data_IF_555138843722
#
_entry.id   IF_555138843722
#
_cell.length_a   1.000
_cell.length_b   1.000
_cell.length_c   1.000
_cell.angle_alpha   90.00
_cell.angle_beta   90.00
_cell.angle_gamma   90.00
#
_symmetry.space_group_name_H-M   'P 1'
#
loop_
_entity.id
_entity.type
_entity.pdbx_description
1 polymer ?
#
# COMPACT_ATOMS: atom_id res chain seq x y z
N UNK A 1 -7.31 13.17 3.68
CA UNK A 1 -8.37 11.73 3.97
C UNK A 1 -7.38 10.89 4.32
N UNK A 2 -7.99 9.90 4.72
CA UNK A 2 -7.39 8.62 5.82
C UNK A 2 -7.12 7.53 4.90
N UNK A 3 -7.41 8.08 3.42
CA UNK A 3 -7.52 6.48 2.40
C UNK A 3 -6.32 6.56 1.76
N UNK A 4 -6.15 5.41 0.74
CA UNK A 4 -5.54 5.39 -0.73
C UNK A 4 -6.20 4.94 -1.60
N UNK A 5 -6.24 5.53 -2.61
CA UNK A 5 -6.85 5.58 -4.04
C UNK A 5 -5.99 4.42 -4.82
N UNK A 6 -6.70 4.16 -5.74
CA UNK A 6 -6.15 2.92 -6.58
C UNK A 6 -7.28 3.24 -7.80
N UNK A 7 -6.80 3.27 -8.83
CA UNK A 7 -7.42 3.80 -10.06
C UNK A 7 -6.79 2.36 -11.22
N UNK A 8 -7.09 1.31 -11.41
CA UNK A 8 -6.56 0.46 -12.89
C UNK A 8 -6.66 0.65 -13.95
N UNK A 9 -5.56 0.42 -14.40
CA UNK A 9 -5.69 0.27 -16.21
C UNK A 9 -6.06 -0.93 -16.92
N UNK A 10 -7.72 -1.01 -17.69
CA UNK A 10 -8.38 -1.69 -18.63
C UNK A 10 -7.58 -2.68 -19.18
N UNK A 11 -6.17 -1.68 -20.18
CA UNK A 11 -5.38 -2.27 -20.74
C UNK A 11 -5.45 -1.67 -22.04
N UNK A 12 -6.27 -0.42 -22.45
CA UNK A 12 -6.12 0.34 -23.24
C UNK A 12 -5.90 1.72 -23.29
N UNK A 13 -4.94 1.78 -21.82
CA UNK A 13 -4.33 2.98 -21.24
C UNK A 13 -5.43 4.03 -21.10
N UNK A 14 -6.60 3.53 -20.14
CA UNK A 14 -7.91 4.09 -19.91
C UNK A 14 -8.04 3.30 -18.25
N UNK A 15 -7.76 4.58 -17.38
CA UNK A 15 -8.01 3.94 -15.77
C UNK A 15 -9.84 3.65 -15.80
N UNK A 16 -10.05 3.26 -15.05
CA UNK A 16 -11.68 2.44 -14.35
C UNK A 16 -11.35 3.33 -12.96
N UNK A 17 -12.68 3.69 -12.40
CA UNK A 17 -13.27 4.30 -11.80
C UNK A 17 -12.36 4.20 -10.19
N UNK A 18 -11.93 5.21 -9.74
CA UNK A 18 -11.09 5.27 -8.40
C UNK A 18 -11.74 4.20 -7.46
N UNK A 19 -10.98 3.24 -6.79
CA UNK A 19 -11.52 2.49 -5.56
C UNK A 19 -10.41 3.24 -4.72
N UNK A 20 -11.53 3.36 -3.10
CA UNK A 20 -10.52 3.65 -2.03
C UNK A 20 -10.09 2.67 -0.91
N UNK A 21 -9.22 2.55 -0.48
CA UNK A 21 -9.31 1.71 0.85
C UNK A 21 -8.64 2.44 1.71
N UNK A 22 -9.17 1.76 3.02
CA UNK A 22 -8.93 2.65 4.45
C UNK A 22 -7.54 2.37 4.84
N UNK A 23 -6.69 4.29 5.50
CA UNK A 23 -5.39 3.91 5.88
C UNK A 23 -5.78 4.04 7.44
N UNK A 24 -4.27 3.92 8.32
CA UNK A 24 -3.90 5.47 8.94
C UNK A 24 -4.61 6.73 8.67
N UNK A 25 -4.15 7.44 9.49
CA UNK A 25 -4.70 8.98 10.02
C UNK A 25 -3.39 9.38 8.87
N UNK A 26 -3.88 10.26 7.66
CA UNK A 26 -2.31 11.12 7.24
C UNK A 26 -1.81 10.27 6.70
N UNK A 27 -2.46 9.85 5.65
CA UNK A 27 -1.27 8.65 4.71
C UNK A 27 -0.26 10.49 4.00
N UNK A 28 0.97 9.67 3.79
CA UNK A 28 1.90 10.98 3.42
C UNK A 28 3.24 10.05 2.04
N UNK A 29 3.30 8.85 2.36
CA UNK A 29 3.69 8.30 1.50
C UNK A 29 3.40 6.78 1.00
N UNK A 30 3.77 6.20 -0.27
CA UNK A 30 2.95 4.86 -0.43
C UNK A 30 4.02 4.26 -1.26
N UNK A 31 4.70 2.84 -1.01
CA UNK A 31 5.42 2.17 -1.76
C UNK A 31 4.73 0.88 -2.51
N UNK A 32 4.74 0.04 -3.51
CA UNK A 32 4.02 -0.83 -4.13
C UNK A 32 5.53 -1.84 -4.45
N UNK A 33 5.10 -3.29 -4.12
CA UNK A 33 6.11 -4.61 -4.08
C UNK A 33 5.22 -5.66 -3.52
N UNK A 34 5.79 -6.76 -4.01
CA UNK A 34 4.97 -8.31 -4.07
C UNK A 34 5.58 -8.40 -2.74
N UNK A 35 5.11 -8.42 -1.56
CA UNK A 35 5.66 -8.71 0.36
C UNK A 35 5.42 -10.12 0.64
N UNK A 36 4.53 -10.59 -0.11
CA UNK A 36 3.92 -12.03 0.44
C UNK A 36 4.07 -13.19 -0.82
N UNK A 37 4.98 -12.93 -2.02
CA UNK A 37 5.40 -13.97 -2.94
C UNK A 37 4.99 -14.31 -4.21
N UNK A 38 3.55 -14.12 -3.96
CA UNK A 38 2.82 -14.33 -4.77
C UNK A 38 1.95 -13.86 -6.25
N UNK A 39 3.39 -13.17 -6.45
CA UNK A 39 3.47 -12.08 -7.95
C UNK A 39 2.21 -11.12 -8.34
N UNK A 40 1.71 -10.30 -7.10
CA UNK A 40 0.68 -9.53 -7.05
C UNK A 40 1.38 -8.50 -6.53
N UNK A 41 1.59 -7.17 -7.18
CA UNK A 41 2.17 -6.02 -6.35
C UNK A 41 1.10 -5.56 -5.07
N UNK A 42 1.56 -5.61 -3.85
CA UNK A 42 1.01 -4.87 -2.60
C UNK A 42 0.95 -3.78 -2.46
N UNK A 43 0.36 -3.05 -1.69
CA UNK A 43 0.43 -1.14 -0.90
C UNK A 43 0.80 -1.24 0.15
N UNK A 44 1.59 -0.91 -0.12
CA UNK A 44 2.56 -0.24 2.09
C UNK A 44 2.45 1.43 1.79
N UNK A 45 2.16 1.97 2.98
CA UNK A 45 1.74 3.30 2.78
C UNK A 45 2.27 3.46 4.74
N UNK A 46 3.24 4.53 3.96
CA UNK A 46 3.40 5.40 5.76
C UNK A 46 2.21 6.22 6.64
N UNK A 47 1.39 6.46 7.39
CA UNK A 47 0.70 6.92 8.01
C UNK A 47 1.00 7.79 8.76
N UNK A 48 1.20 8.92 8.74
CA UNK A 48 2.21 10.11 9.54
C UNK A 48 1.41 10.30 10.88
N UNK A 49 0.17 10.46 10.52
CA UNK A 49 -0.60 10.77 12.24
C UNK A 49 -1.39 9.58 12.76
N UNK A 50 -0.77 8.61 12.32
CA UNK A 50 -0.65 7.14 12.92
C UNK A 50 0.70 6.55 13.98
N UNK A 51 1.65 7.32 13.51
CA UNK A 51 2.93 6.43 13.56
C UNK A 51 2.79 5.20 13.31
N UNK A 52 2.43 4.65 12.45
CA UNK A 52 2.41 3.25 11.70
C UNK A 52 2.45 3.30 10.46
N UNK A 53 3.13 1.78 9.37
CA UNK A 53 3.01 1.76 8.12
C UNK A 53 1.83 0.56 8.16
N UNK A 54 1.82 0.66 7.12
CA UNK A 54 0.48 -0.38 6.82
C UNK A 54 0.64 -0.85 5.55
N UNK A 55 0.00 -2.25 5.56
CA UNK A 55 0.24 -3.29 4.33
C UNK A 55 -1.26 -3.63 4.09
N UNK A 56 -1.35 -3.14 2.95
CA UNK A 56 -2.95 -3.68 2.18
C UNK A 56 -2.16 -4.97 0.97
N UNK A 57 -3.09 -5.94 1.12
CA UNK A 57 -2.21 -6.94 0.28
C UNK A 57 -3.43 -7.36 -0.65
N UNK A 58 -2.70 -7.80 -2.04
CA UNK A 58 -3.25 -7.58 -3.19
C UNK A 58 -3.68 -9.06 -3.36
N UNK A 59 -5.02 -9.41 -3.80
CA UNK A 59 -5.78 -10.14 -3.58
C UNK A 59 -5.95 -11.12 -5.35
N UNK A 60 -5.30 -10.23 -6.09
CA UNK A 60 -4.79 -10.45 -7.47
C UNK A 60 -6.11 -10.10 -8.63
N UNK A 61 -7.08 -9.36 -8.32
CA UNK A 61 -7.96 -8.96 -9.30
C UNK A 61 -8.55 -7.69 -9.10
N UNK A 62 -7.12 -7.02 -8.45
CA UNK A 62 -7.11 -5.64 -8.26
C UNK A 62 -8.19 -4.83 -7.36
N UNK A 63 -8.31 -5.96 -5.52
CA UNK A 63 -9.04 -5.66 -4.45
C UNK A 63 -8.05 -5.96 -3.57
N UNK A 64 -7.54 -5.02 -2.86
CA UNK A 64 -7.00 -4.28 -1.63
C UNK A 64 -7.52 -5.23 -0.21
N UNK A 65 -7.18 -5.85 0.26
CA UNK A 65 -7.10 -6.56 2.28
C UNK A 65 -7.58 -5.64 2.67
N UNK A 66 -7.62 -5.44 3.71
CA UNK A 66 -7.77 -4.68 4.67
C UNK A 66 -6.36 -4.48 5.34
N UNK A 67 -6.24 -2.76 6.01
CA UNK A 67 -4.50 -2.98 5.67
C UNK A 67 -4.17 -3.96 7.12
N UNK A 68 -3.10 -4.01 7.07
CA UNK A 68 -2.47 -4.53 8.31
C UNK A 68 -1.26 -3.45 9.41
N UNK A 69 -1.20 -3.29 9.88
CA UNK A 69 -0.45 -2.09 10.54
C UNK A 69 1.02 -2.58 11.10
N UNK A 70 1.93 -1.70 11.34
CA UNK A 70 2.98 -1.82 12.09
C UNK A 70 3.36 -0.89 12.57
N UNK A 71 3.80 -0.67 14.24
CA UNK A 71 4.16 0.61 14.49
C UNK A 71 5.15 0.93 14.48
N UNK A 72 5.32 2.73 13.92
CA UNK A 72 6.62 2.80 13.64
C UNK A 72 7.07 4.01 15.14
N UNK A 73 8.30 4.40 14.41
CA UNK A 73 9.00 6.06 15.55
C UNK A 73 7.53 7.08 14.78
N UNK A 74 7.64 8.02 15.97
CA UNK A 74 6.38 9.12 15.43
C UNK A 74 7.01 9.62 13.85
N UNK A 75 5.36 9.91 13.39
CA UNK A 75 5.58 11.15 12.07
C UNK A 75 6.03 10.36 11.00
N UNK A 76 5.78 8.93 10.51
CA UNK A 76 6.76 8.47 9.21
C UNK A 76 6.48 9.37 8.29
N UNK A 77 7.52 9.49 7.39
CA UNK A 77 7.19 10.43 6.07
C UNK A 77 7.15 9.80 4.79
N UNK A 78 7.99 8.61 5.07
CA UNK A 78 8.31 8.21 3.71
C UNK A 78 8.88 6.79 4.06
N UNK A 79 8.51 5.75 2.78
CA UNK A 79 8.58 4.06 2.73
C UNK A 79 9.60 3.70 1.46
N UNK A 80 10.22 2.98 1.54
CA UNK A 80 11.36 2.46 0.59
C UNK A 80 10.90 0.94 1.05
N UNK A 81 11.45 0.28 -0.36
CA UNK A 81 11.08 -0.69 -0.27
C UNK A 81 12.62 -1.64 -1.22
N UNK A 82 12.59 -2.70 -0.38
CA UNK A 82 13.73 -3.60 -0.98
C UNK A 82 13.93 -4.97 -0.45
N UNK A 83 14.24 -6.03 -1.06
CA UNK A 83 14.94 -7.28 -0.46
C UNK A 83 15.90 -6.84 0.43
N UNK A 84 16.09 -6.92 1.45
CA UNK A 84 17.75 -7.10 2.04
C UNK A 84 18.42 -8.20 2.64
N UNK A 85 17.39 -9.78 2.48
CA UNK A 85 17.97 -10.76 3.04
C UNK A 85 17.83 -12.04 1.78
N UNK A 86 17.39 -11.51 0.55
CA UNK A 86 17.34 -12.67 -0.89
C UNK A 86 16.36 -13.38 -0.47
N UNK A 87 15.54 -13.57 0.32
CA UNK A 87 14.58 -15.10 0.46
C UNK A 87 13.48 -15.19 -0.35
N UNK A 88 13.72 -14.14 -1.29
CA UNK A 88 12.64 -14.00 -2.63
C UNK A 88 12.95 -14.41 -3.91
#
# INVERSE_FOLDING_TARGET
SNTVGVLLNNGNGIFLTQTTYATGANPYSVAVVDVNSDNKPDIIVANYGSNTVGVLLNNGNGIFLTQTTYATGANPYSVAVVDVNSDN
#
